data_IF_197818703119
#
_entry.id   IF_197818703119
#
_cell.length_a   1.000
_cell.length_b   1.000
_cell.length_c   1.000
_cell.angle_alpha   90.00
_cell.angle_beta   90.00
_cell.angle_gamma   90.00
#
_symmetry.space_group_name_H-M   'P 1'
#
loop_
_entity.id
_entity.type
_entity.pdbx_description
1 polymer ?
#
# COMPACT_ATOMS: atom_id res chain seq x y z
N UNK A 1 -0.11 40.51 -31.61
CA UNK A 1 -1.44 39.56 -31.08
C UNK A 1 -1.58 40.26 -29.30
N UNK A 2 -3.36 40.47 -30.04
CA UNK A 2 -3.88 40.99 -28.34
C UNK A 2 -4.78 39.47 -28.10
N UNK A 3 -4.00 39.31 -26.70
CA UNK A 3 -5.02 38.19 -25.69
C UNK A 3 -5.73 38.54 -24.91
N UNK A 4 -7.50 38.22 -26.38
CA UNK A 4 -9.05 38.81 -25.43
C UNK A 4 -9.45 37.76 -24.71
N UNK A 5 -9.46 37.47 -23.21
CA UNK A 5 -10.35 36.55 -22.60
C UNK A 5 -11.95 37.33 -22.65
N UNK A 6 -12.75 36.21 -23.33
CA UNK A 6 -14.23 36.81 -22.77
C UNK A 6 -14.47 36.84 -21.84
N UNK A 7 -15.58 38.05 -21.10
CA UNK A 7 -16.20 38.24 -20.01
C UNK A 7 -16.01 37.03 -19.30
N UNK A 8 -16.21 37.11 -17.47
CA UNK A 8 -16.30 36.35 -16.78
C UNK A 8 -15.62 35.03 -17.40
N UNK A 9 -14.44 34.78 -17.76
CA UNK A 9 -13.47 33.62 -17.88
C UNK A 9 -11.93 34.17 -17.70
N UNK A 10 -11.33 32.80 -17.32
CA UNK A 10 -10.47 32.76 -16.78
C UNK A 10 -9.17 31.74 -18.18
N UNK A 11 -7.69 31.89 -17.61
CA UNK A 11 -7.61 30.82 -18.44
C UNK A 11 -7.00 29.99 -17.86
N UNK A 12 -6.62 30.01 -16.78
CA UNK A 12 -6.41 28.55 -16.29
C UNK A 12 -7.40 28.08 -15.50
N UNK A 13 -7.76 26.93 -14.97
CA UNK A 13 -8.49 25.52 -14.11
C UNK A 13 -7.83 26.29 -12.67
N UNK A 14 -8.41 26.40 -11.92
CA UNK A 14 -7.72 26.44 -10.92
C UNK A 14 -8.45 25.69 -9.87
N UNK A 15 -8.00 24.53 -9.20
CA UNK A 15 -8.15 23.52 -8.27
C UNK A 15 -6.63 23.58 -7.29
N UNK A 16 -5.77 24.74 -7.18
CA UNK A 16 -4.45 24.10 -6.72
C UNK A 16 -4.62 24.70 -5.38
N UNK A 17 -3.35 24.65 -4.94
CA UNK A 17 -3.14 24.52 -3.20
C UNK A 17 -1.61 25.77 -3.42
N UNK A 18 -2.68 27.00 -3.29
CA UNK A 18 -2.01 28.34 -3.71
C UNK A 18 -2.62 29.30 -1.99
N UNK A 19 -1.36 30.04 -1.92
CA UNK A 19 -1.60 30.49 -0.54
C UNK A 19 -3.03 31.47 -1.17
N UNK A 20 -3.79 31.59 0.34
CA UNK A 20 -5.56 32.19 -0.24
C UNK A 20 -5.18 33.25 0.03
N UNK A 21 -4.82 34.44 -0.32
CA UNK A 21 -4.41 35.68 -0.52
C UNK A 21 -5.29 36.75 -0.68
N UNK A 22 -6.48 35.81 -1.41
CA UNK A 22 -7.38 36.68 -2.35
C UNK A 22 -8.94 36.56 -1.61
N UNK A 23 -9.87 37.19 -1.59
CA UNK A 23 -11.10 36.66 -0.95
C UNK A 23 -11.65 35.68 -1.60
N UNK A 24 -11.73 35.24 -2.93
CA UNK A 24 -12.11 33.75 -3.85
C UNK A 24 -10.86 32.67 -3.05
N UNK A 25 -9.95 32.96 -3.40
CA UNK A 25 -8.87 31.75 -2.85
C UNK A 25 -8.88 31.21 -1.28
N UNK A 26 -9.67 32.48 -0.53
CA UNK A 26 -9.91 32.01 1.23
C UNK A 26 -11.45 31.07 0.90
N UNK A 27 -12.43 31.64 -0.09
CA UNK A 27 -13.66 30.68 -0.21
C UNK A 27 -13.09 29.09 -0.71
N UNK A 28 -12.35 29.22 -1.60
CA UNK A 28 -11.97 28.40 -2.13
C UNK A 28 -11.15 27.15 -1.20
N UNK A 29 -10.13 28.10 -0.25
CA UNK A 29 -9.97 26.85 0.82
C UNK A 29 -10.75 26.35 1.64
N UNK A 30 -11.59 26.89 2.38
CA UNK A 30 -12.72 26.68 3.35
C UNK A 30 -13.87 25.52 2.33
N UNK A 31 -13.84 25.76 0.72
CA UNK A 31 -14.50 24.50 0.12
C UNK A 31 -13.76 23.39 0.14
N UNK A 32 -12.50 23.58 0.00
CA UNK A 32 -11.62 22.26 0.05
C UNK A 32 -11.79 21.78 1.47
N UNK A 33 -10.93 22.49 2.53
CA UNK A 33 -11.36 21.63 4.14
C UNK A 33 -12.68 21.06 4.02
N UNK A 34 -13.65 21.53 4.01
CA UNK A 34 -15.35 21.41 3.92
C UNK A 34 -15.78 20.10 3.07
N UNK A 35 -14.62 19.72 2.20
CA UNK A 35 -15.40 18.95 1.08
C UNK A 35 -14.36 17.59 1.47
N UNK A 36 -13.05 17.86 2.24
CA UNK A 36 -12.27 16.89 2.64
C UNK A 36 -12.65 16.21 3.96
N UNK A 37 -13.03 17.07 4.61
CA UNK A 37 -13.62 16.49 6.16
C UNK A 37 -15.03 15.64 6.13
N UNK A 38 -16.06 16.33 5.18
CA UNK A 38 -16.54 15.55 4.78
C UNK A 38 -16.97 13.86 4.02
N UNK A 39 -16.10 14.10 2.99
CA UNK A 39 -15.46 13.10 2.67
C UNK A 39 -14.61 11.71 3.63
N UNK A 40 -13.95 12.44 4.41
CA UNK A 40 -13.14 11.94 5.46
C UNK A 40 -13.92 11.14 6.21
N UNK A 41 -14.72 11.72 6.75
CA UNK A 41 -16.19 11.37 7.48
C UNK A 41 -17.15 10.18 7.14
N UNK A 42 -16.96 10.54 5.66
CA UNK A 42 -17.67 8.90 4.86
C UNK A 42 -17.12 7.67 5.08
N UNK A 43 -15.30 7.93 5.89
CA UNK A 43 -14.55 6.42 5.61
C UNK A 43 -14.85 5.64 6.91
N UNK A 44 -15.74 6.69 7.93
CA UNK A 44 -15.95 6.11 9.51
C UNK A 44 -16.90 4.62 9.17
N UNK A 45 -17.37 4.24 8.15
CA UNK A 45 -18.48 3.08 7.86
C UNK A 45 -17.54 2.15 6.87
N UNK A 46 -16.29 2.41 6.58
CA UNK A 46 -15.72 1.29 5.71
C UNK A 46 -15.38 0.00 6.79
N UNK A 47 -15.51 -1.04 6.03
CA UNK A 47 -15.13 -2.05 6.19
C UNK A 47 -14.10 -2.70 5.25
N UNK A 48 -13.70 -1.96 4.22
CA UNK A 48 -13.24 -1.99 2.94
C UNK A 48 -12.85 -0.75 2.66
N UNK A 49 -12.51 -0.61 1.75
CA UNK A 49 -12.41 0.83 0.63
C UNK A 49 -13.34 0.75 0.23
N UNK A 50 -13.91 1.97 0.26
CA UNK A 50 -15.15 1.56 -1.47
C UNK A 50 -14.87 2.79 -2.44
N UNK A 51 -14.74 1.37 -3.34
CA UNK A 51 -14.11 1.67 -4.86
C UNK A 51 -15.38 2.37 -5.90
N UNK A 52 -16.52 2.16 -4.99
CA UNK A 52 -17.78 3.27 -5.60
C UNK A 52 -17.66 4.49 -5.50
N UNK A 53 -17.37 4.73 -3.93
CA UNK A 53 -17.43 6.17 -3.61
C UNK A 53 -16.13 6.62 -4.20
N UNK A 54 -15.12 6.35 -4.26
CA UNK A 54 -14.07 6.84 -4.65
C UNK A 54 -13.79 6.91 -6.07
N UNK A 55 -14.49 6.24 -7.23
CA UNK A 55 -14.68 6.51 -8.26
C UNK A 55 -16.37 7.38 -8.61
N UNK A 56 -16.54 7.58 -7.98
CA UNK A 56 -17.53 8.43 -8.00
C UNK A 56 -17.23 9.77 -8.00
N UNK A 57 -16.52 10.23 -6.55
CA UNK A 57 -15.52 11.45 -6.56
C UNK A 57 -14.95 11.76 -7.50
N UNK A 58 -14.14 11.00 -7.79
CA UNK A 58 -13.27 10.78 -9.12
C UNK A 58 -14.04 11.56 -10.21
N UNK A 59 -14.86 11.11 -10.84
CA UNK A 59 -15.86 11.47 -11.90
C UNK A 59 -16.51 12.92 -11.42
N UNK A 60 -17.28 13.08 -10.21
CA UNK A 60 -17.17 14.43 -9.82
C UNK A 60 -16.76 15.49 -10.08
N UNK A 61 -15.24 15.16 -9.79
CA UNK A 61 -14.09 16.45 -9.85
C UNK A 61 -13.99 16.46 -11.27
N UNK A 62 -14.07 15.05 -12.44
CA UNK A 62 -13.75 15.66 -13.99
C UNK A 62 -14.93 16.56 -14.46
N UNK A 63 -15.96 16.14 -13.81
CA UNK A 63 -17.32 17.09 -14.07
C UNK A 63 -17.72 18.31 -13.74
N UNK A 64 -16.83 18.54 -12.46
CA UNK A 64 -17.20 20.49 -12.20
C UNK A 64 -15.55 21.07 -13.17
N UNK A 65 -14.78 20.02 -13.81
CA UNK A 65 -13.99 20.27 -14.53
C UNK A 65 -14.36 20.75 -16.39
N UNK A 66 -15.38 19.63 -16.33
CA UNK A 66 -16.18 20.33 -17.29
C UNK A 66 -17.15 21.04 -17.91
N UNK A 67 -17.93 21.07 -16.28
CA UNK A 67 -18.79 22.14 -16.07
C UNK A 67 -18.07 23.80 -16.19
N UNK A 68 -17.01 23.81 -15.72
CA UNK A 68 -16.15 24.88 -15.91
C UNK A 68 -15.70 25.45 -17.17
N UNK A 69 -15.12 24.47 -18.07
CA UNK A 69 -15.15 24.64 -19.96
C UNK A 69 -15.90 25.30 -20.31
N UNK A 70 -15.18 26.50 -20.94
CA UNK A 70 -15.91 27.22 -21.98
C UNK A 70 -14.99 27.29 -22.98
N UNK A 71 -15.58 27.25 -24.46
CA UNK A 71 -14.98 26.68 -25.77
C UNK A 71 -14.83 28.25 -26.49
N UNK A 72 -13.75 28.38 -26.68
CA UNK A 72 -13.12 29.99 -27.42
C UNK A 72 -12.67 29.94 -28.57
N UNK A 73 -13.38 30.32 -29.70
CA UNK A 73 -12.57 30.36 -31.18
C UNK A 73 -11.11 30.89 -30.89
N UNK A 74 -9.77 30.45 -31.87
CA UNK A 74 -8.65 30.88 -31.26
C UNK A 74 -8.61 32.00 -32.22
N UNK A 75 -9.42 32.54 -32.93
CA UNK A 75 -9.33 33.93 -33.97
C UNK A 75 -9.55 34.64 -32.54
N UNK A 76 -10.86 34.70 -31.85
CA UNK A 76 -11.24 35.69 -31.08
C UNK A 76 -10.35 35.83 -29.98
N UNK A 77 -9.75 34.40 -29.63
CA UNK A 77 -8.44 34.55 -28.34
C UNK A 77 -7.40 35.74 -28.51
N UNK A 78 -6.80 35.11 -29.86
CA UNK A 78 -5.68 35.77 -30.83
C UNK A 78 -6.11 37.11 -31.26
N UNK A 79 -7.43 37.21 -31.56
CA UNK A 79 -7.25 38.18 -32.98
C UNK A 79 -6.77 37.46 -33.72
N UNK A 80 -6.82 36.70 -34.53
CA UNK A 80 -5.90 36.35 -35.58
C UNK A 80 -7.27 35.36 -36.27
N UNK A 81 -8.18 35.89 -37.74
CA UNK A 81 -9.25 35.33 -38.41
C UNK A 81 -8.84 34.06 -39.28
N UNK A 82 -7.16 33.64 -39.21
CA UNK A 82 -6.68 32.63 -39.92
C UNK A 82 -7.11 31.25 -39.35
N UNK A 83 -7.17 31.41 -37.78
CA UNK A 83 -6.97 30.13 -36.77
C UNK A 83 -8.55 29.53 -37.02
N UNK A 84 -8.98 28.53 -37.04
CA UNK A 84 -9.65 27.57 -37.38
C UNK A 84 -9.88 26.31 -36.24
N UNK A 85 -9.27 27.04 -34.97
CA UNK A 85 -9.34 26.04 -33.46
C UNK A 85 -10.00 26.63 -32.45
N UNK A 86 -10.58 25.81 -31.52
CA UNK A 86 -11.37 26.07 -30.15
C UNK A 86 -9.70 25.84 -28.84
N UNK A 87 -10.06 26.76 -28.22
CA UNK A 87 -9.34 27.09 -27.10
C UNK A 87 -10.20 26.88 -25.84
N UNK A 88 -9.69 26.48 -24.70
CA UNK A 88 -10.46 26.10 -23.58
C UNK A 88 -9.76 27.33 -22.55
N UNK A 89 -10.77 28.33 -22.22
CA UNK A 89 -10.85 28.80 -21.08
C UNK A 89 -11.91 28.14 -19.66
N UNK A 90 -11.59 29.02 -18.97
CA UNK A 90 -12.88 28.61 -17.66
C UNK A 90 -13.43 29.68 -17.02
N UNK A 91 -15.09 29.27 -16.56
CA UNK A 91 -15.45 30.41 -15.99
C UNK A 91 -14.80 31.05 -15.03
N UNK A 92 -15.09 32.43 -15.27
CA UNK A 92 -14.17 33.00 -13.27
C UNK A 92 -15.31 32.44 -12.02
N UNK A 93 -14.56 32.08 -10.99
CA UNK A 93 -15.49 31.51 -9.89
C UNK A 93 -15.36 30.44 -9.80
N UNK A 94 -15.25 29.39 -10.78
CA UNK A 94 -14.82 27.95 -10.52
C UNK A 94 -14.07 27.43 -9.49
N UNK A 95 -13.23 27.93 -8.74
CA UNK A 95 -11.82 27.87 -7.79
C UNK A 95 -12.61 27.16 -7.03
N UNK A 96 -13.79 27.58 -6.13
CA UNK A 96 -14.63 27.04 -5.09
C UNK A 96 -14.97 25.87 -5.49
N UNK A 97 -15.70 25.69 -6.48
CA UNK A 97 -16.17 24.20 -6.82
C UNK A 97 -15.27 23.32 -7.05
N UNK A 98 -14.22 23.66 -8.03
CA UNK A 98 -13.22 23.08 -7.71
C UNK A 98 -12.59 22.64 -6.57
N UNK A 99 -12.01 23.12 -5.81
CA UNK A 99 -11.44 23.31 -5.03
C UNK A 99 -11.92 22.01 -3.45
N UNK A 100 -13.78 22.14 -3.86
CA UNK A 100 -14.31 21.22 -3.03
C UNK A 100 -14.29 19.84 -3.69
N UNK A 101 -14.56 19.51 -4.30
CA UNK A 101 -14.32 18.63 -5.36
C UNK A 101 -13.48 17.72 -5.06
N UNK A 102 -12.11 18.88 -5.58
CA UNK A 102 -10.66 17.63 -5.00
C UNK A 102 -10.81 17.35 -3.49
N UNK A 103 -11.33 18.50 -2.51
CA UNK A 103 -10.80 17.79 -0.92
C UNK A 103 -11.95 16.49 -0.79
N UNK A 104 -13.13 16.46 -1.00
CA UNK A 104 -13.56 14.71 -1.64
C UNK A 104 -13.05 13.55 -1.91
N UNK A 105 -12.25 14.39 -3.33
CA UNK A 105 -11.65 13.23 -4.01
C UNK A 105 -10.22 12.61 -3.09
N UNK A 106 -9.80 13.59 -3.08
CA UNK A 106 -8.58 13.57 -1.97
C UNK A 106 -8.26 12.69 -0.66
N UNK A 107 -9.40 13.27 0.30
CA UNK A 107 -9.66 12.64 1.93
C UNK A 107 -9.50 11.27 1.16
N UNK A 108 -10.63 10.81 0.70
CA UNK A 108 -11.18 9.02 0.31
C UNK A 108 -9.94 8.59 -0.44
N UNK A 109 -8.92 9.24 -1.31
CA UNK A 109 -7.54 8.45 -1.81
C UNK A 109 -6.88 8.10 -0.60
N UNK A 110 -6.63 9.59 0.35
CA UNK A 110 -5.12 9.22 1.10
C UNK A 110 -6.26 7.78 2.19
N UNK A 111 -7.23 8.08 2.54
CA UNK A 111 -7.77 6.87 3.75
C UNK A 111 -7.61 5.29 2.60
N UNK A 112 -7.84 5.60 0.95
CA UNK A 112 -7.95 3.93 0.70
C UNK A 112 -5.83 3.55 0.62
N UNK A 113 -4.93 4.85 0.31
CA UNK A 113 -3.64 4.70 0.26
C UNK A 113 -3.14 4.20 1.64
N UNK A 114 -3.59 4.72 2.98
CA UNK A 114 -3.31 4.66 4.33
C UNK A 114 -3.92 2.96 4.69
N UNK A 115 -5.09 2.41 4.02
CA UNK A 115 -5.77 1.27 4.57
C UNK A 115 -4.97 -0.13 3.47
N UNK A 116 -4.50 0.24 2.60
CA UNK A 116 -3.83 -0.46 1.65
C UNK A 116 -2.30 -0.68 2.30
N UNK A 117 -1.50 0.06 2.32
CA UNK A 117 -0.75 0.51 3.09
C UNK A 117 -0.49 -0.75 4.90
N UNK A 118 -1.43 -0.16 5.79
CA UNK A 118 -1.58 -1.08 6.30
C UNK A 118 -2.01 -2.61 6.33
N UNK A 119 -2.63 -2.81 5.19
CA UNK A 119 -3.27 -4.19 5.00
C UNK A 119 -1.68 -5.18 4.36
N UNK A 120 -0.82 -4.28 3.86
CA UNK A 120 0.01 -4.89 2.71
C UNK A 120 1.43 -5.20 4.26
N UNK A 121 1.14 -4.51 5.32
CA UNK A 121 1.58 -4.32 6.41
C UNK A 121 1.26 -5.92 7.61
N UNK A 122 -0.16 -6.61 6.72
CA UNK A 122 -0.19 -7.59 7.78
C UNK A 122 -1.36 -7.10 8.53
N UNK A 123 -1.76 -5.53 9.08
CA UNK A 123 -2.43 -5.64 9.80
C UNK A 123 -3.66 -5.94 9.83
N UNK A 124 -5.12 -6.16 10.96
CA UNK A 124 -5.83 -6.58 10.53
C UNK A 124 -7.44 -5.68 9.95
N UNK A 125 -8.05 -5.78 8.39
CA UNK A 125 -8.31 -4.87 8.30
C UNK A 125 -9.77 -4.70 9.02
N UNK A 126 -10.28 -5.31 9.41
CA UNK A 126 -11.62 -4.98 10.59
C UNK A 126 -11.24 -4.20 11.70
N UNK A 127 -10.32 -3.77 12.13
CA UNK A 127 -9.84 -2.96 12.94
C UNK A 127 -9.36 -1.88 12.40
N UNK A 128 -8.78 -1.62 10.96
CA UNK A 128 -8.22 -0.75 10.47
C UNK A 128 -9.49 0.64 10.50
N UNK A 129 -10.54 0.78 10.75
CA UNK A 129 -11.88 2.54 10.32
C UNK A 129 -11.68 2.68 11.78
N UNK A 130 -11.72 2.15 12.91
CA UNK A 130 -12.11 2.16 13.93
C UNK A 130 -10.65 2.93 14.78
N UNK A 131 -9.44 2.31 14.32
CA UNK A 131 -8.17 2.24 15.26
C UNK A 131 -7.21 3.26 14.29
N UNK A 132 -7.18 3.23 12.96
CA UNK A 132 -6.87 4.46 12.23
C UNK A 132 -7.24 5.48 11.85
N UNK A 133 -8.51 5.02 11.07
CA UNK A 133 -9.19 6.58 10.56
C UNK A 133 -10.21 7.03 11.46
N UNK A 134 -10.68 6.44 12.60
CA UNK A 134 -11.31 7.26 13.19
C UNK A 134 -10.70 8.08 14.08
N UNK A 135 -9.55 8.21 14.64
CA UNK A 135 -8.28 9.55 14.90
C UNK A 135 -8.41 10.41 13.96
N UNK A 136 -7.71 10.03 12.85
CA UNK A 136 -7.58 10.73 12.32
C UNK A 136 -8.96 11.72 11.38
N UNK A 137 -9.94 11.40 11.42
CA UNK A 137 -11.43 12.01 10.93
C UNK A 137 -11.00 13.02 11.74
N UNK A 138 -10.82 12.50 13.61
CA UNK A 138 -11.17 13.92 14.77
C UNK A 138 -9.98 14.96 14.38
N UNK A 139 -8.63 14.46 14.02
CA UNK A 139 -7.91 15.31 13.54
C UNK A 139 -8.31 16.30 12.26
N UNK A 140 -8.53 15.89 11.11
CA UNK A 140 -9.10 16.11 10.35
C UNK A 140 -10.59 17.16 10.56
N UNK A 141 -11.80 17.01 11.46
CA UNK A 141 -12.53 17.81 11.85
C UNK A 141 -12.06 18.95 12.46
N UNK A 142 -10.77 18.98 12.99
CA UNK A 142 -9.91 20.01 13.79
C UNK A 142 -9.27 20.83 12.68
N UNK A 143 -8.65 20.15 12.10
CA UNK A 143 -7.76 20.93 10.97
C UNK A 143 -8.95 21.78 9.87
N UNK A 144 -10.01 21.26 9.46
CA UNK A 144 -10.69 21.59 8.86
C UNK A 144 -11.47 22.94 9.12
N UNK A 145 -11.53 23.00 10.85
CA UNK A 145 -12.61 24.31 11.75
C UNK A 145 -11.50 25.07 11.84
N UNK A 146 -10.29 25.05 11.73
CA UNK A 146 -9.10 25.96 12.33
C UNK A 146 -9.03 27.53 11.61
N UNK A 147 -8.58 28.82 11.78
CA UNK A 147 -8.90 29.57 10.89
C UNK A 147 -7.77 29.50 9.86
N UNK A 148 -7.69 29.97 8.94
CA UNK A 148 -7.20 30.05 7.88
C UNK A 148 -6.22 31.24 7.63
N UNK A 149 -4.67 30.75 7.62
CA UNK A 149 -3.70 31.70 7.86
C UNK A 149 -3.36 31.88 5.92
N UNK A 150 -3.79 33.49 5.64
CA UNK A 150 -3.31 33.42 4.10
C UNK A 150 -1.40 33.26 3.90
N UNK A 151 -0.78 33.36 4.84
CA UNK A 151 0.71 33.44 4.68
C UNK A 151 1.36 31.82 4.98
N UNK A 152 0.07 31.08 5.49
CA UNK A 152 0.38 29.83 5.97
C UNK A 152 -0.32 28.35 5.43
N UNK A 153 0.31 27.45 4.54
CA UNK A 153 -0.56 26.46 3.90
C UNK A 153 -0.21 25.63 5.03
N UNK A 154 -1.09 24.80 5.62
CA UNK A 154 -1.49 23.77 6.37
C UNK A 154 -1.97 22.71 5.75
N UNK A 155 -0.81 21.68 5.51
CA UNK A 155 -2.17 20.38 4.40
C UNK A 155 -2.96 19.36 5.74
N UNK A 156 -3.62 19.13 5.08
CA UNK A 156 -4.43 18.10 5.63
C UNK A 156 -3.85 17.16 6.44
N UNK A 157 -4.25 16.56 7.84
CA UNK A 157 -3.33 15.41 8.05
C UNK A 157 -3.49 14.35 7.81
N UNK A 158 -2.43 13.26 8.16
CA UNK A 158 -2.29 12.52 7.07
C UNK A 158 -2.87 11.09 8.43
N UNK A 159 -3.54 10.17 8.36
CA UNK A 159 -3.92 8.78 9.24
C UNK A 159 -2.93 8.31 9.82
N UNK A 160 -1.68 8.13 9.58
CA UNK A 160 -0.43 7.49 10.11
C UNK A 160 -0.14 8.16 11.17
N UNK A 161 0.16 9.66 10.73
CA UNK A 161 0.23 10.26 11.75
C UNK A 161 -1.00 10.43 12.75
N UNK A 162 -1.95 10.66 12.57
CA UNK A 162 -3.15 10.66 13.99
C UNK A 162 -3.38 9.40 14.51
N UNK A 163 -2.50 8.34 14.25
CA UNK A 163 -3.02 7.02 15.19
C UNK A 163 -1.93 7.29 16.69
N UNK A 164 -3.35 7.01 17.69
CA UNK A 164 -2.99 6.72 19.31
C UNK A 164 -1.68 5.78 19.40
N UNK A 165 -0.86 6.02 20.38
CA UNK A 165 0.33 4.92 20.71
C UNK A 165 -0.52 3.79 21.73
N UNK A 166 -1.69 4.06 21.67
CA UNK A 166 -2.71 2.84 22.39
C UNK A 166 -3.18 2.03 21.50
N UNK A 167 -3.59 3.26 20.52
CA UNK A 167 -4.19 1.96 19.09
C UNK A 167 -2.92 1.27 18.26
N UNK A 168 -1.63 1.79 18.18
CA UNK A 168 -0.91 1.31 17.68
C UNK A 168 -0.30 0.12 18.12
N UNK A 169 0.06 0.11 19.56
CA UNK A 169 0.28 -1.15 20.45
C UNK A 169 -1.12 -2.48 20.58
N UNK A 170 -1.96 -2.20 20.19
CA UNK A 170 -3.38 -2.73 20.25
C UNK A 170 -3.32 -3.72 18.67
N UNK A 171 -3.16 -2.51 17.42
CA UNK A 171 -2.56 -3.03 16.20
C UNK A 171 -1.77 -4.33 15.92
N UNK A 172 -0.75 -3.78 17.01
CA UNK A 172 0.66 -4.95 17.01
C UNK A 172 0.53 -6.04 17.78
N UNK A 173 -0.11 -6.52 18.63
CA UNK A 173 -0.96 -7.05 19.70
C UNK A 173 -1.72 -7.93 18.29
N UNK A 174 -2.97 -7.47 17.71
CA UNK A 174 -3.79 -8.13 16.68
C UNK A 174 -3.08 -9.08 15.51
N UNK A 175 -2.03 -8.09 14.57
CA UNK A 175 -1.18 -8.63 14.13
C UNK A 175 -0.17 -9.76 14.64
N UNK A 176 0.46 -9.70 15.80
CA UNK A 176 0.62 -10.79 16.63
C UNK A 176 0.35 -12.07 16.85
N UNK A 177 -1.25 -11.79 17.39
CA UNK A 177 -2.03 -12.73 17.05
C UNK A 177 -2.31 -13.83 16.27
N UNK A 178 -2.29 -13.06 14.89
CA UNK A 178 -3.02 -13.81 13.97
C UNK A 178 -1.70 -14.43 13.16
N UNK A 179 -0.57 -13.37 13.36
CA UNK A 179 0.62 -14.55 12.84
C UNK A 179 0.82 -15.88 13.85
N UNK A 180 0.62 -15.76 14.80
CA UNK A 180 0.60 -16.92 16.11
C UNK A 180 -0.49 -17.64 15.66
N UNK A 181 -1.29 -17.24 14.85
CA UNK A 181 -2.42 -18.17 14.99
C UNK A 181 -2.68 -19.51 13.81
N UNK A 182 -2.24 -18.43 12.56
CA UNK A 182 -1.31 -18.99 11.48
C UNK A 182 -0.27 -19.45 11.23
N UNK A 183 0.95 -20.34 12.10
CA UNK A 183 1.77 -20.95 12.55
C UNK A 183 1.31 -22.27 12.49
N UNK A 184 1.24 -23.44 11.59
CA UNK A 184 0.51 -24.52 11.81
C UNK A 184 1.44 -24.99 12.69
N UNK A 185 0.81 -26.16 14.09
CA UNK A 185 2.68 -26.85 14.71
C UNK A 185 2.94 -27.68 14.02
N UNK A 186 4.33 -27.33 14.37
CA UNK A 186 5.08 -27.97 13.55
C UNK A 186 5.19 -29.48 14.35
N UNK A 187 4.65 -30.90 13.77
CA UNK A 187 4.88 -31.98 14.73
C UNK A 187 5.95 -32.07 14.91
N UNK A 188 5.85 -32.83 16.59
CA UNK A 188 6.95 -32.83 16.78
C UNK A 188 7.94 -34.10 16.26
N UNK A 189 9.26 -33.58 16.09
CA UNK A 189 10.22 -34.41 15.12
C UNK A 189 9.99 -35.90 15.56
N UNK A 190 9.21 -36.92 15.17
CA UNK A 190 8.95 -38.10 15.52
C UNK A 190 10.20 -38.78 15.07
N UNK A 191 11.12 -39.10 15.91
CA UNK A 191 12.25 -39.09 15.61
C UNK A 191 12.20 -40.79 15.32
N UNK A 192 11.96 -40.96 14.02
CA UNK A 192 12.53 -42.00 12.78
C UNK A 192 14.03 -42.87 13.58
N UNK A 193 13.63 -43.84 13.59
CA UNK A 193 14.86 -44.62 14.01
C UNK A 193 15.50 -44.71 12.67
N UNK A 194 16.99 -45.17 12.70
CA UNK A 194 17.94 -45.23 11.93
C UNK A 194 17.17 -45.90 10.22
N UNK A 195 16.30 -47.39 10.92
CA UNK A 195 15.77 -48.57 10.27
C UNK A 195 14.76 -48.18 9.19
N UNK A 196 13.91 -47.02 9.47
CA UNK A 196 12.50 -46.62 8.69
C UNK A 196 12.82 -46.14 7.18
N UNK A 197 13.74 -45.52 6.89
CA UNK A 197 14.22 -45.19 5.57
C UNK A 197 14.63 -46.05 4.87
N UNK A 198 15.77 -47.49 4.97
CA UNK A 198 15.95 -48.50 4.80
C UNK A 198 14.82 -49.48 3.67
N UNK A 199 13.79 -49.50 4.99
CA UNK A 199 13.07 -50.00 4.26
C UNK A 199 11.82 -49.68 3.38
N UNK A 200 11.95 -48.23 3.51
CA UNK A 200 10.74 -47.15 2.47
C UNK A 200 11.70 -47.31 1.33
N UNK A 201 12.79 -47.50 0.93
CA UNK A 201 13.28 -47.30 -0.75
C UNK A 201 13.88 -48.29 -1.10
N UNK A 202 13.13 -49.68 -1.19
CA UNK A 202 13.64 -51.40 -1.63
C UNK A 202 14.13 -50.58 -3.51
N UNK A 203 14.49 -49.80 -3.74
CA UNK A 203 15.06 -49.21 -5.25
C UNK A 203 16.88 -48.85 -5.32
N UNK A 204 17.58 -49.11 -3.93
CA UNK A 204 18.47 -47.94 -4.13
C UNK A 204 19.71 -48.91 -4.53
N UNK A 205 20.48 -48.27 -5.59
CA UNK A 205 21.79 -49.29 -6.06
C UNK A 205 23.00 -49.26 -5.38
N UNK A 206 23.72 -50.25 -5.20
CA UNK A 206 24.45 -50.60 -4.24
C UNK A 206 25.69 -49.60 -4.95
N UNK A 207 26.95 -49.49 -3.61
CA UNK A 207 27.91 -48.39 -3.65
C UNK A 207 28.79 -48.91 -4.70
N UNK A 208 29.28 -47.94 -5.49
CA UNK A 208 30.27 -48.18 -6.14
C UNK A 208 31.95 -48.36 -5.66
N UNK A 209 32.50 -47.72 -4.06
CA UNK A 209 33.77 -48.15 -3.94
C UNK A 209 33.77 -48.98 -3.52
N UNK A 210 34.57 -50.08 -3.25
CA UNK A 210 34.72 -51.08 -2.55
C UNK A 210 36.26 -50.86 -1.93
N UNK A 211 36.26 -50.76 -0.59
CA UNK A 211 38.03 -50.83 -0.04
C UNK A 211 38.47 -49.95 0.20
N UNK A 212 38.03 -48.44 0.89
CA UNK A 212 38.50 -47.13 1.07
C UNK A 212 39.22 -47.01 2.78
N UNK A 213 38.39 -48.26 3.86
CA UNK A 213 39.49 -47.69 4.93
C UNK A 213 39.62 -49.14 5.69
N UNK A 214 40.94 -49.36 6.24
CA UNK A 214 41.13 -50.60 7.12
C UNK A 214 40.74 -50.49 8.58
N UNK A 215 40.69 -51.68 9.21
CA UNK A 215 40.70 -51.37 10.29
C UNK A 215 41.29 -51.09 11.56
N UNK A 216 41.11 -49.78 12.61
CA UNK A 216 42.05 -48.76 12.92
C UNK A 216 42.83 -47.50 12.51
N UNK A 217 42.38 -47.40 10.92
CA UNK A 217 42.87 -46.29 9.79
C UNK A 217 42.05 -45.22 10.64
N UNK A 218 41.99 -43.79 10.69
CA UNK A 218 41.18 -42.73 11.17
C UNK A 218 40.89 -41.84 9.30
N UNK A 219 39.78 -41.54 8.54
CA UNK A 219 39.76 -40.78 7.21
C UNK A 219 38.91 -39.33 7.67
N UNK A 220 39.43 -38.61 7.27
CA UNK A 220 39.18 -37.29 7.43
C UNK A 220 38.16 -37.15 6.55
N UNK A 221 37.17 -36.76 6.18
CA UNK A 221 35.96 -36.21 5.25
C UNK A 221 35.72 -35.11 4.97
N UNK A 222 36.72 -34.52 3.98
CA UNK A 222 36.26 -32.66 4.43
C UNK A 222 35.47 -32.45 3.03
N UNK A 223 34.66 -32.22 3.03
CA UNK A 223 33.82 -31.55 1.80
C UNK A 223 32.92 -29.93 1.72
N UNK A 224 32.44 -29.66 0.83
CA UNK A 224 31.72 -28.26 1.09
C UNK A 224 30.35 -28.63 1.86
N UNK A 225 29.22 -27.77 2.00
CA UNK A 225 27.97 -28.42 2.98
C UNK A 225 26.85 -28.91 1.82
N UNK A 226 26.21 -29.98 2.12
CA UNK A 226 25.04 -30.61 1.29
C UNK A 226 26.14 -31.25 0.14
N UNK A 227 27.48 -31.66 0.46
CA UNK A 227 27.85 -32.74 -0.67
C UNK A 227 28.13 -34.20 -0.19
N UNK A 228 26.89 -34.80 0.49
CA UNK A 228 27.00 -35.66 1.12
C UNK A 228 27.44 -36.72 1.39
N UNK A 229 28.50 -35.92 2.73
CA UNK A 229 29.31 -36.45 3.46
C UNK A 229 28.39 -37.24 4.57
N UNK A 230 27.18 -37.04 5.21
CA UNK A 230 26.82 -37.77 5.86
C UNK A 230 26.17 -39.07 5.11
N UNK A 231 25.90 -39.03 4.05
CA UNK A 231 26.04 -40.30 3.27
C UNK A 231 26.60 -41.38 3.03
N UNK A 232 27.82 -40.71 3.10
CA UNK A 232 28.91 -42.04 3.18
C UNK A 232 29.24 -42.46 4.27
N UNK A 233 29.36 -41.77 5.45
CA UNK A 233 29.30 -42.09 6.81
C UNK A 233 28.20 -43.37 7.18
N UNK A 234 27.07 -42.90 6.60
CA UNK A 234 25.88 -43.83 6.59
C UNK A 234 26.07 -45.08 6.26
N UNK A 235 26.70 -45.32 5.04
CA UNK A 235 26.52 -46.11 4.25
C UNK A 235 28.03 -47.03 4.46
N UNK A 236 28.71 -46.33 4.92
CA UNK A 236 29.91 -47.39 5.56
C UNK A 236 29.59 -48.07 7.04
N UNK A 237 29.07 -47.41 8.18
CA UNK A 237 28.23 -47.71 8.90
C UNK A 237 27.09 -49.02 8.63
N UNK A 238 26.10 -49.18 7.50
CA UNK A 238 25.55 -49.99 7.08
C UNK A 238 26.73 -51.32 6.63
N UNK A 239 27.58 -51.18 5.54
CA UNK A 239 28.17 -52.24 5.12
C UNK A 239 29.09 -52.72 5.93
N UNK A 240 29.27 -52.48 6.97
CA UNK A 240 29.93 -52.36 8.09
C UNK A 240 29.42 -53.94 8.92
N UNK A 241 27.74 -53.44 9.15
CA UNK A 241 26.83 -53.75 10.22
C UNK A 241 26.28 -55.10 9.11
N UNK A 242 26.34 -55.39 7.72
CA UNK A 242 26.36 -56.32 6.73
C UNK A 242 27.40 -56.85 6.72
N UNK A 243 28.76 -56.62 6.67
CA UNK A 243 29.81 -57.52 6.54
C UNK A 243 30.07 -58.18 7.79
N UNK A 244 29.89 -58.46 8.80
CA UNK A 244 29.91 -59.13 9.65
C UNK A 244 29.50 -60.55 9.94
N UNK A 245 29.50 -61.49 8.77
CA UNK A 245 28.86 -62.15 8.04
C UNK A 245 29.54 -63.50 7.32
N UNK A 246 30.59 -63.06 6.79
CA UNK A 246 31.47 -63.85 6.41
C UNK A 246 33.22 -63.65 6.75
N UNK A 247 33.90 -63.94 7.81
CA UNK A 247 35.08 -64.66 8.08
C UNK A 247 35.24 -65.27 9.42
N UNK A 248 35.25 -66.40 8.83
CA UNK A 248 35.18 -67.69 9.80
C UNK A 248 36.16 -68.45 8.43
#
# INVERSE_FOLDING_TARGET
>A
MTYALPPNTVQFYNDSLDFPKTPLQMEAERAYRAGFCAAACATARWRSPDEALIESLRKSRKDVRRRAEVLVPSSVLFGNPDMDSDQIVYRAGHDVNAANARGKHQAVEIARQCWEAMEDEGYPEEHLAQLVLGPWIAEVRVWANELIDPNRMIPPPRPEECIPEANRLRLDQLRAAIEADSQEPIPPPTAKTVRQPVIEKSGWRPPVIQVLLQSGETMKNIASLKVGKSWLVTELVCDTLEGGRHDG
#
